data_IF_810851721489
#
_entry.id   IF_810851721489
#
_cell.length_a   1.000
_cell.length_b   1.000
_cell.length_c   1.000
_cell.angle_alpha   90.00
_cell.angle_beta   90.00
_cell.angle_gamma   90.00
#
_symmetry.space_group_name_H-M   'P 1'
#
loop_
_entity.id
_entity.type
_entity.pdbx_description
1 polymer ?
#
# COMPACT_ATOMS: atom_id res chain seq x y z
N UNK A 1 -25.86 7.62 10.40
CA UNK A 1 -24.92 6.67 10.16
C UNK A 1 -23.65 7.28 9.83
N UNK A 2 -21.97 7.57 10.67
CA UNK A 2 -21.42 8.05 9.94
C UNK A 2 -20.55 6.80 8.88
N UNK A 3 -20.26 7.28 7.76
CA UNK A 3 -19.54 6.11 6.87
C UNK A 3 -17.88 5.97 7.50
N UNK A 4 -17.36 5.51 7.54
CA UNK A 4 -15.34 5.50 7.93
C UNK A 4 -15.07 5.35 6.68
N UNK A 5 -13.85 6.33 6.32
CA UNK A 5 -13.20 5.55 5.46
C UNK A 5 -11.75 5.81 5.69
N UNK A 6 -10.55 4.32 5.39
CA UNK A 6 -9.11 4.36 5.67
C UNK A 6 -8.62 4.23 4.57
N UNK A 7 -7.29 4.61 3.87
CA UNK A 7 -6.34 4.49 3.04
C UNK A 7 -4.99 4.46 3.83
N UNK A 8 -4.56 3.02 3.48
CA UNK A 8 -2.79 3.10 3.51
C UNK A 8 -2.35 2.52 2.45
N UNK A 9 -0.97 2.75 2.03
CA UNK A 9 -0.35 2.36 1.25
C UNK A 9 0.76 1.13 2.09
N UNK A 10 1.21 -0.10 1.00
CA UNK A 10 2.08 -0.95 1.68
C UNK A 10 2.88 -1.26 0.40
N UNK A 11 4.19 -2.35 0.71
CA UNK A 11 4.49 -3.29 -0.20
C UNK A 11 4.97 -4.60 0.51
N UNK A 12 5.02 -5.64 -0.42
CA UNK A 12 5.56 -7.11 -0.15
C UNK A 12 6.89 -7.22 -0.30
N UNK A 13 7.42 -6.90 0.95
CA UNK A 13 8.88 -7.08 0.89
C UNK A 13 9.64 -8.47 0.87
N UNK A 14 8.22 -9.76 0.42
CA UNK A 14 8.42 -11.32 0.28
C UNK A 14 8.66 -11.55 -1.05
N UNK A 15 7.66 -10.12 -1.99
CA UNK A 15 7.89 -10.38 -3.51
C UNK A 15 8.40 -8.87 -3.85
N UNK A 16 9.80 -9.30 -4.50
CA UNK A 16 10.47 -8.21 -5.15
C UNK A 16 10.86 -8.89 -6.60
N UNK A 17 10.70 -7.72 -7.22
CA UNK A 17 11.12 -8.12 -9.25
C UNK A 17 12.49 -8.71 -9.19
N UNK A 18 12.73 -8.98 -10.47
CA UNK A 18 14.56 -9.21 -10.69
C UNK A 18 15.19 -7.89 -11.12
N UNK A 19 14.16 -6.86 -11.00
CA UNK A 19 14.97 -5.48 -11.18
C UNK A 19 15.18 -4.97 -9.98
N UNK A 20 14.69 -5.70 -8.96
CA UNK A 20 14.89 -5.06 -7.47
C UNK A 20 13.86 -4.18 -6.83
N UNK A 21 12.56 -4.31 -7.07
CA UNK A 21 11.54 -3.12 -7.05
C UNK A 21 10.71 -4.53 -6.55
N UNK A 22 9.91 -3.62 -5.88
CA UNK A 22 8.43 -4.29 -5.46
C UNK A 22 6.88 -3.32 -5.63
N UNK A 23 5.90 -3.62 -6.20
CA UNK A 23 4.72 -2.71 -5.88
C UNK A 23 4.03 -2.38 -4.90
N UNK A 24 3.71 -1.22 -5.10
CA UNK A 24 3.28 -0.19 -3.88
C UNK A 24 1.53 -0.69 -4.07
N UNK A 25 0.81 -1.07 -3.45
CA UNK A 25 -0.10 -1.77 -2.86
C UNK A 25 -1.31 -0.17 -2.77
N UNK A 26 -2.37 -0.12 -2.47
CA UNK A 26 -3.26 0.89 -1.69
C UNK A 26 -4.39 -0.22 -0.98
N UNK A 27 -4.66 -0.23 0.03
CA UNK A 27 -5.95 -0.61 0.44
C UNK A 27 -6.74 0.07 1.23
N UNK A 28 -8.37 0.54 0.61
CA UNK A 28 -9.35 0.92 0.85
C UNK A 28 -9.94 0.42 1.89
N UNK A 29 -10.30 1.23 2.71
CA UNK A 29 -11.58 0.74 4.03
C UNK A 29 -12.72 0.98 3.89
N UNK A 30 -14.00 0.89 3.79
CA UNK A 30 -14.94 1.48 3.61
C UNK A 30 -16.04 1.09 4.74
N UNK A 31 -16.40 1.62 5.47
CA UNK A 31 -17.26 0.60 6.50
C UNK A 31 -16.69 -0.46 6.70
N UNK A 32 -15.55 -0.86 7.25
CA UNK A 32 -15.10 -2.53 7.71
C UNK A 32 -14.78 -3.33 6.39
N UNK A 33 -15.59 -2.76 5.40
CA UNK A 33 -15.29 -3.30 3.88
C UNK A 33 -14.05 -3.33 3.22
N UNK A 34 -13.25 -3.97 3.25
CA UNK A 34 -11.58 -4.00 2.61
C UNK A 34 -11.33 -4.22 1.43
N UNK A 35 -10.84 -3.43 0.54
CA UNK A 35 -10.06 -3.46 -1.17
C UNK A 35 -8.80 -3.53 -1.14
N UNK A 36 -8.02 -4.23 -1.55
CA UNK A 36 -6.89 -3.77 -1.98
C UNK A 36 -6.53 -3.68 -3.72
N UNK A 37 -5.65 -2.96 -4.54
CA UNK A 37 -5.42 -2.35 -5.45
C UNK A 37 -4.04 -2.36 -5.95
N UNK A 38 -3.46 -2.52 -6.73
CA UNK A 38 -2.08 -2.14 -7.19
C UNK A 38 -2.01 -0.97 -7.47
N UNK A 39 -0.80 -0.02 -7.66
CA UNK A 39 -1.11 1.45 -8.01
C UNK A 39 -0.64 1.52 -9.28
N UNK A 40 -0.07 0.30 -9.80
CA UNK A 40 1.24 0.10 -10.48
C UNK A 40 2.56 1.21 -10.55
N UNK A 41 2.73 1.62 -9.15
CA UNK A 41 4.02 2.28 -8.77
C UNK A 41 4.84 0.94 -8.26
N UNK A 42 6.50 1.39 -8.16
CA UNK A 42 7.09 0.04 -7.77
C UNK A 42 8.43 1.32 -6.52
N UNK A 43 8.87 0.80 -6.12
CA UNK A 43 9.93 1.18 -5.27
C UNK A 43 10.94 -0.02 -4.67
N UNK A 44 12.38 0.54 -4.33
CA UNK A 44 12.99 -0.56 -3.87
C UNK A 44 12.33 -0.79 -2.11
N UNK A 45 12.52 -2.01 -2.09
CA UNK A 45 11.73 -2.33 -0.73
C UNK A 45 12.88 -1.58 0.78
N UNK A 46 13.84 -1.00 0.44
CA UNK A 46 14.37 -0.19 1.44
C UNK A 46 14.61 1.01 1.09
N UNK A 47 13.88 1.63 0.12
CA UNK A 47 13.39 3.03 0.24
C UNK A 47 12.10 3.34 0.70
N UNK A 48 11.25 2.24 0.98
CA UNK A 48 9.98 2.49 1.46
C UNK A 48 10.22 2.83 3.34
N UNK A 49 9.35 3.72 3.36
CA UNK A 49 9.32 4.10 4.49
C UNK A 49 7.79 4.11 5.02
N UNK A 50 7.77 3.96 6.29
CA UNK A 50 6.09 3.15 6.53
C UNK A 50 5.33 4.24 7.31
N UNK A 51 6.45 5.32 7.58
CA UNK A 51 5.58 6.45 8.36
C UNK A 51 5.14 7.46 7.24
N UNK A 52 5.83 7.78 6.14
CA UNK A 52 5.12 8.43 5.45
C UNK A 52 4.10 9.07 4.71
N UNK A 53 2.99 8.22 5.43
CA UNK A 53 1.77 7.86 5.17
C UNK A 53 0.69 8.45 6.03
N UNK A 54 1.27 8.78 7.43
CA UNK A 54 0.05 9.44 7.89
C UNK A 54 -0.27 10.95 7.89
N UNK A 55 -1.22 11.75 7.34
CA UNK A 55 -1.50 13.21 7.05
C UNK A 55 -2.98 12.51 7.91
#
# INVERSE_FOLDING_TARGET
MRSTYKQFYYINRGRVKADGTTSIFCRITIDGKVSAIATGLYCAPEEWDTKKGEA
#
